data_IF_446500729987
#
_entry.id   IF_446500729987
#
_cell.length_a   1.000
_cell.length_b   1.000
_cell.length_c   1.000
_cell.angle_alpha   90.00
_cell.angle_beta   90.00
_cell.angle_gamma   90.00
#
_symmetry.space_group_name_H-M   'P 1'
#
loop_
_entity.id
_entity.type
_entity.pdbx_description
1 polymer ?
#
# COMPACT_ATOMS: atom_id res chain seq x y z
N UNK A 1 8.65 11.48 17.39
CA UNK A 1 8.35 11.32 16.38
C UNK A 1 8.65 10.17 15.49
N UNK A 2 7.44 8.85 15.43
CA UNK A 2 8.40 7.99 14.64
C UNK A 2 8.28 8.36 13.39
N UNK A 3 9.61 8.20 12.26
CA UNK A 3 10.28 8.43 10.98
C UNK A 3 10.20 7.62 10.39
N UNK A 4 9.21 6.51 10.34
CA UNK A 4 9.14 5.11 9.87
C UNK A 4 8.22 5.40 8.33
N UNK A 5 8.98 6.10 7.15
CA UNK A 5 8.08 5.83 5.71
C UNK A 5 7.99 4.42 5.08
N UNK A 6 7.25 3.75 5.10
CA UNK A 6 7.50 2.84 3.95
C UNK A 6 7.00 2.67 2.72
N UNK A 7 7.39 2.35 1.94
CA UNK A 7 7.03 2.20 -0.01
C UNK A 7 6.84 1.23 -0.44
N UNK A 8 4.78 1.66 -0.21
CA UNK A 8 4.14 1.22 -0.75
C UNK A 8 4.15 0.30 -2.70
N UNK A 9 3.44 -0.39 -2.65
CA UNK A 9 3.39 -1.03 -3.54
C UNK A 9 1.86 -1.74 -4.11
N UNK A 10 0.90 -1.06 -4.87
CA UNK A 10 -0.27 -1.25 -4.80
C UNK A 10 -0.90 -1.56 -6.25
N UNK A 11 -1.83 -2.44 -6.87
CA UNK A 11 -2.62 -2.41 -8.11
C UNK A 11 -3.65 -2.07 -7.56
N UNK A 12 -4.16 -0.77 -8.97
CA UNK A 12 -5.65 -0.12 -8.70
C UNK A 12 -6.11 -0.48 -10.00
N UNK A 13 -7.38 -1.30 -10.03
CA UNK A 13 -8.19 -1.16 -11.61
C UNK A 13 -8.79 0.47 -11.70
N UNK A 14 -9.11 0.51 -12.53
CA UNK A 14 -10.27 1.25 -13.11
C UNK A 14 -11.72 1.57 -12.74
N UNK A 15 -11.98 3.06 -12.86
CA UNK A 15 -13.29 3.23 -12.26
C UNK A 15 -14.13 3.04 -12.96
N UNK A 16 -15.24 1.89 -12.14
CA UNK A 16 -16.19 1.27 -13.14
C UNK A 16 -16.20 -0.22 -13.00
N UNK A 17 -14.96 -0.75 -12.29
CA UNK A 17 -14.84 -2.20 -12.96
C UNK A 17 -15.89 -2.56 -12.08
N UNK A 18 -16.31 -3.91 -12.38
CA UNK A 18 -17.84 -4.79 -12.05
C UNK A 18 -17.34 -5.31 -10.65
N UNK A 19 -18.34 -5.43 -9.71
CA UNK A 19 -17.65 -5.99 -8.31
C UNK A 19 -17.42 -7.65 -8.62
N UNK A 20 -17.61 -8.31 -9.50
CA UNK A 20 -17.32 -9.79 -9.81
C UNK A 20 -15.64 -9.50 -10.03
N UNK A 21 -15.08 -9.06 -11.79
CA UNK A 21 -14.21 -8.54 -11.87
C UNK A 21 -12.96 -8.45 -10.27
N UNK A 22 -13.46 -7.15 -9.96
CA UNK A 22 -12.43 -6.89 -8.64
C UNK A 22 -12.65 -7.69 -7.48
N UNK A 23 -13.67 -8.85 -7.01
CA UNK A 23 -13.72 -9.88 -6.91
C UNK A 23 -12.52 -11.16 -6.93
N UNK A 24 -12.23 -11.58 -8.30
CA UNK A 24 -11.52 -12.12 -8.94
C UNK A 24 -10.04 -11.91 -8.55
N UNK A 25 -9.95 -10.24 -9.22
CA UNK A 25 -8.30 -9.88 -9.00
C UNK A 25 -7.91 -10.21 -7.05
N UNK A 26 -9.12 -9.58 -6.19
CA UNK A 26 -8.90 -9.19 -5.23
C UNK A 26 -8.11 -10.93 -4.55
N UNK A 27 -9.31 -11.51 -4.95
CA UNK A 27 -8.70 -13.15 -4.38
C UNK A 27 -7.61 -13.96 -4.92
N UNK A 28 -7.36 -13.06 -6.29
CA UNK A 28 -5.95 -13.93 -6.82
C UNK A 28 -4.85 -13.24 -6.05
N UNK A 29 -4.72 -12.22 -5.97
CA UNK A 29 -3.86 -11.58 -4.95
C UNK A 29 -3.27 -11.87 -3.54
N UNK A 30 -4.35 -11.77 -3.04
CA UNK A 30 -4.84 -12.29 -1.85
C UNK A 30 -3.80 -14.20 -1.88
N UNK A 31 -4.42 -14.84 -2.94
CA UNK A 31 -3.82 -16.27 -2.52
C UNK A 31 -2.02 -16.15 -3.32
N UNK A 32 -2.17 -15.43 -3.83
CA UNK A 32 -0.47 -14.78 -4.13
C UNK A 32 0.06 -14.51 -3.41
N UNK A 33 -0.09 -13.41 -2.15
CA UNK A 33 0.20 -12.74 -1.20
C UNK A 33 0.64 -14.16 -0.29
N UNK A 34 -0.13 -15.54 0.17
CA UNK A 34 -0.14 -16.23 1.33
C UNK A 34 0.63 -16.87 0.42
N UNK A 35 1.32 -17.69 -0.55
CA UNK A 35 2.04 -17.90 -1.75
C UNK A 35 3.29 -18.13 -0.58
N UNK A 36 4.25 -19.40 -0.84
CA UNK A 36 5.61 -19.78 -0.16
C UNK A 36 6.40 -19.33 -1.10
N UNK A 37 6.16 -19.15 -1.86
CA UNK A 37 7.32 -18.28 -3.42
C UNK A 37 6.98 -17.08 -3.11
N UNK A 38 5.80 -16.53 -3.20
CA UNK A 38 6.24 -15.08 -2.52
C UNK A 38 6.78 -14.44 -1.37
N UNK A 39 6.42 -15.27 -0.55
CA UNK A 39 7.17 -15.83 0.95
C UNK A 39 8.40 -14.87 0.96
N UNK A 40 8.87 -16.03 0.06
CA UNK A 40 10.36 -16.41 0.04
C UNK A 40 11.14 -15.05 -0.72
N UNK A 41 10.32 -14.83 -1.92
CA UNK A 41 10.98 -13.64 -2.50
C UNK A 41 10.88 -12.46 -1.95
N UNK A 42 9.74 -12.49 -0.88
CA UNK A 42 9.61 -10.83 -0.39
C UNK A 42 10.71 -10.89 0.79
N UNK A 43 11.11 -11.86 1.43
CA UNK A 43 11.87 -11.93 2.20
C UNK A 43 13.56 -11.92 1.68
N UNK A 44 13.31 -12.86 0.58
CA UNK A 44 15.05 -12.31 -0.07
C UNK A 44 15.23 -11.05 -0.61
N UNK A 45 14.13 -10.00 -0.97
CA UNK A 45 14.15 -8.52 -1.10
C UNK A 45 13.78 -7.59 -0.48
N UNK A 46 13.79 -8.13 1.34
CA UNK A 46 13.88 -7.41 1.67
C UNK A 46 12.04 -6.22 1.75
N UNK A 47 11.12 -6.86 1.09
CA UNK A 47 9.75 -6.58 1.27
C UNK A 47 8.64 -6.58 2.35
N UNK A 48 8.79 -5.97 2.92
CA UNK A 48 7.50 -6.34 4.11
C UNK A 48 6.21 -5.81 3.64
N UNK A 49 5.04 -5.71 4.86
CA UNK A 49 3.92 -4.99 5.08
C UNK A 49 2.90 -6.54 4.40
N UNK A 50 1.89 -6.01 5.43
CA UNK A 50 0.38 -6.81 4.99
C UNK A 50 0.13 -6.56 3.68
N UNK A 51 -0.40 -7.59 3.38
CA UNK A 51 -1.99 -7.45 2.08
C UNK A 51 -3.29 -6.56 2.71
N UNK A 52 -3.15 -5.45 2.29
CA UNK A 52 -4.47 -4.77 2.05
C UNK A 52 -5.24 -4.59 0.94
N UNK A 53 -6.68 -4.45 1.21
CA UNK A 53 -7.55 -4.41 -0.29
C UNK A 53 -8.74 -3.73 0.53
N UNK A 54 -9.50 -3.07 -0.82
CA UNK A 54 -10.60 -1.86 -0.82
C UNK A 54 -10.53 -1.24 0.25
N UNK A 55 -11.50 -0.75 1.28
CA UNK A 55 -11.29 0.01 2.65
C UNK A 55 -10.23 0.18 3.05
N UNK A 56 -9.49 -0.97 3.85
CA UNK A 56 -8.51 -0.92 4.08
C UNK A 56 -6.99 -0.19 4.03
N UNK A 57 -6.70 -0.60 2.66
CA UNK A 57 -5.97 0.21 1.70
C UNK A 57 -6.23 1.49 1.51
N UNK A 58 -7.50 1.82 1.14
CA UNK A 58 -8.22 3.36 1.00
C UNK A 58 -7.36 4.41 2.13
N UNK A 59 -8.05 3.78 3.42
CA UNK A 59 -7.66 4.22 5.17
C UNK A 59 -6.35 4.08 5.20
N UNK A 60 -4.97 3.25 4.77
CA UNK A 60 -3.97 3.12 4.81
C UNK A 60 -3.42 4.61 3.86
N UNK A 61 -3.67 4.44 2.51
CA UNK A 61 -3.49 5.72 1.80
C UNK A 61 -3.64 7.53 2.39
N UNK A 62 -4.65 7.14 2.93
CA UNK A 62 -5.31 8.63 4.05
C UNK A 62 -4.01 8.73 4.84
N UNK A 63 -4.20 8.09 5.60
CA UNK A 63 -2.90 8.31 6.76
C UNK A 63 -1.53 8.22 6.20
N UNK A 64 -1.04 7.83 5.16
CA UNK A 64 0.53 7.97 4.42
C UNK A 64 -0.06 9.63 4.12
N UNK A 65 -0.69 9.58 3.03
CA UNK A 65 -0.95 10.96 2.65
C UNK A 65 -1.44 12.14 3.50
N UNK A 66 -1.87 12.14 4.59
CA UNK A 66 -1.07 13.13 5.50
C UNK A 66 0.30 13.23 6.39
N UNK A 67 0.82 12.29 6.67
CA UNK A 67 2.15 12.11 6.73
C UNK A 67 2.61 12.96 6.23
N UNK A 68 2.28 12.54 4.33
CA UNK A 68 3.33 13.19 3.50
C UNK A 68 3.21 14.51 3.51
N UNK A 69 2.02 15.23 3.68
CA UNK A 69 1.56 16.51 3.76
C UNK A 69 2.28 17.09 5.08
N UNK A 70 1.92 16.88 6.26
CA UNK A 70 2.72 17.27 7.42
C UNK A 70 4.15 17.39 6.83
N UNK A 71 5.00 16.80 6.59
CA UNK A 71 6.32 16.80 6.16
C UNK A 71 6.75 17.49 5.23
N UNK A 72 6.02 17.78 4.26
CA UNK A 72 6.02 18.90 3.25
C UNK A 72 5.82 20.39 3.58
N UNK A 73 4.72 20.38 4.63
CA UNK A 73 4.28 21.83 5.24
C UNK A 73 5.71 21.87 5.90
N UNK A 74 6.40 21.20 7.02
CA UNK A 74 7.56 21.32 7.54
C UNK A 74 8.60 21.65 6.55
N UNK A 75 8.95 21.01 6.21
CA UNK A 75 9.87 21.03 4.83
C UNK A 75 10.28 22.86 4.47
N UNK A 76 9.07 23.26 3.84
CA UNK A 76 8.43 24.31 3.50
C UNK A 76 8.41 25.79 4.87
N UNK A 77 7.83 25.17 6.18
CA UNK A 77 8.57 26.36 6.84
C UNK A 77 10.26 26.47 7.50
N UNK A 78 11.02 25.75 6.99
CA UNK A 78 12.45 25.46 7.79
C UNK A 78 13.08 25.80 6.39
N UNK A 79 12.60 26.30 5.19
CA UNK A 79 13.06 26.69 4.29
C UNK A 79 13.93 28.31 4.47
N UNK A 80 14.95 28.40 4.50
CA UNK A 80 15.77 30.15 4.92
C UNK A 80 15.01 30.79 3.69
#
# INVERSE_FOLDING_TARGET
MDFTYKMQRSVVAPPGLKPEHLAYWQNLFRALHASPEWKRYAADNSLAGDFLSGPQLTAYWVAEREKHLRWKTALELMRP
#
